data_IF_392298533744
#
_entry.id   IF_392298533744
#
_cell.length_a   1.000
_cell.length_b   1.000
_cell.length_c   1.000
_cell.angle_alpha   90.00
_cell.angle_beta   90.00
_cell.angle_gamma   90.00
#
_symmetry.space_group_name_H-M   'P 1'
#
loop_
_entity.id
_entity.type
_entity.pdbx_description
1 polymer ?
#
# COMPACT_ATOMS: atom_id res chain seq x y z
N UNK A 1 -33.53 5.67 -1.05
CA UNK A 1 -33.00 4.09 -0.48
C UNK A 1 -33.77 4.19 1.31
N UNK A 2 -34.45 3.33 1.57
CA UNK A 2 -34.48 3.24 3.03
C UNK A 2 -33.15 2.45 3.61
N UNK A 3 -32.16 3.13 4.86
CA UNK A 3 -31.29 2.29 5.21
C UNK A 3 -31.97 2.11 6.66
N UNK A 4 -32.96 2.07 7.28
CA UNK A 4 -33.01 1.59 8.70
C UNK A 4 -33.11 0.40 8.92
N UNK A 5 -31.85 -0.23 10.27
CA UNK A 5 -31.21 -1.06 10.58
C UNK A 5 -29.80 -1.37 10.04
N UNK A 6 -29.34 -0.54 9.10
CA UNK A 6 -28.35 -0.39 8.35
C UNK A 6 -26.97 0.85 9.04
N UNK A 7 -25.29 0.17 8.66
CA UNK A 7 -25.11 1.74 8.99
C UNK A 7 -24.35 1.91 7.60
N UNK A 8 -23.99 3.23 7.84
CA UNK A 8 -23.26 4.41 7.26
C UNK A 8 -21.92 4.54 7.48
N UNK A 9 -21.08 4.30 6.48
CA UNK A 9 -19.62 4.52 6.99
C UNK A 9 -19.17 5.67 5.95
N UNK A 10 -18.01 6.60 6.06
CA UNK A 10 -17.09 7.19 5.10
C UNK A 10 -16.83 5.97 3.67
N UNK A 11 -16.52 6.34 3.28
CA UNK A 11 -15.84 5.51 1.30
C UNK A 11 -14.93 5.11 2.11
N UNK A 12 -14.59 3.61 1.66
CA UNK A 12 -12.92 3.30 2.32
C UNK A 12 -12.16 3.82 0.78
N UNK A 13 -10.79 3.88 1.59
CA UNK A 13 -9.78 4.06 0.50
C UNK A 13 -8.58 2.60 0.43
N UNK A 14 -9.18 2.24 -0.29
CA UNK A 14 -7.62 1.06 -0.95
C UNK A 14 -6.25 2.40 -0.74
N UNK A 15 -5.48 2.55 0.46
CA UNK A 15 -4.29 3.00 0.51
C UNK A 15 -2.84 3.13 -0.68
N UNK A 16 -2.84 1.33 -1.19
CA UNK A 16 -1.77 1.51 -1.94
C UNK A 16 -2.37 -0.15 -2.48
N UNK A 17 -2.52 0.75 -4.10
CA UNK A 17 -2.54 -0.33 -5.08
C UNK A 17 -1.74 -0.19 -6.43
N UNK A 18 -1.59 -0.93 -7.14
CA UNK A 18 -1.20 -0.97 -8.67
C UNK A 18 -1.67 -1.33 -9.95
N UNK A 19 -2.48 -0.31 -10.44
CA UNK A 19 -3.39 -0.20 -11.76
C UNK A 19 -2.74 -0.73 -12.89
N UNK A 20 -1.19 -1.03 -12.92
CA UNK A 20 -0.61 -1.47 -14.31
C UNK A 20 0.61 -2.57 -13.59
N UNK A 21 0.91 -2.87 -12.61
CA UNK A 21 1.19 -4.21 -12.92
C UNK A 21 0.92 -5.74 -13.17
N UNK A 22 -0.55 -6.01 -13.03
CA UNK A 22 -0.66 -6.93 -14.01
C UNK A 22 -2.11 -6.62 -14.75
N UNK A 23 -1.89 -5.91 -15.95
CA UNK A 23 -2.42 -5.36 -17.28
C UNK A 23 -3.86 -5.89 -17.47
N UNK A 24 -4.67 -7.30 -16.89
CA UNK A 24 -5.50 -8.30 -17.10
C UNK A 24 -6.70 -7.67 -16.30
N UNK A 25 -5.99 -6.66 -14.38
CA UNK A 25 -7.01 -6.53 -13.90
C UNK A 25 -7.52 -5.04 -14.27
N UNK A 26 -6.20 -4.25 -14.82
CA UNK A 26 -6.31 -2.88 -15.48
C UNK A 26 -8.10 -2.46 -15.39
N UNK A 27 -9.10 -2.65 -16.62
CA UNK A 27 -9.96 -3.01 -16.92
C UNK A 27 -11.61 -3.13 -15.44
N UNK A 28 -10.66 -3.96 -15.02
CA UNK A 28 -11.88 -4.22 -14.25
C UNK A 28 -11.89 -3.83 -12.57
N UNK A 29 -10.41 -3.32 -12.18
CA UNK A 29 -10.36 -2.94 -10.82
C UNK A 29 -11.30 -1.97 -10.98
N UNK A 30 -11.39 -0.72 -11.10
CA UNK A 30 -12.82 -0.30 -10.84
C UNK A 30 -13.89 -0.49 -10.43
N UNK A 31 -14.51 -1.71 -11.12
CA UNK A 31 -15.61 -1.98 -10.99
C UNK A 31 -15.24 -2.69 -9.62
N UNK A 32 -14.34 -3.81 -9.59
CA UNK A 32 -13.91 -4.63 -8.48
C UNK A 32 -13.62 -3.43 -7.28
N UNK A 33 -13.34 -2.93 -7.08
CA UNK A 33 -13.09 -1.54 -5.78
C UNK A 33 -14.71 -0.95 -5.14
N UNK A 34 -15.38 -0.75 -6.08
CA UNK A 34 -16.89 -0.13 -6.11
C UNK A 34 -17.57 -1.07 -5.71
N UNK A 35 -17.33 -2.15 -5.92
CA UNK A 35 -18.29 -3.61 -5.53
C UNK A 35 -17.60 -3.79 -4.27
N UNK A 36 -17.17 -3.60 -3.99
CA UNK A 36 -16.39 -4.09 -2.45
C UNK A 36 -16.57 -2.24 -1.28
N UNK A 37 -16.79 -1.32 -1.75
CA UNK A 37 -17.17 -0.34 -1.23
C UNK A 37 -15.79 0.69 -0.87
N UNK A 38 -14.95 0.18 -1.54
CA UNK A 38 -13.72 1.46 -2.04
C UNK A 38 -14.34 2.51 -3.04
N UNK A 39 -14.13 3.59 -2.83
CA UNK A 39 -14.78 4.89 -3.54
C UNK A 39 -13.20 5.44 -3.48
N UNK A 40 -11.82 5.25 -3.34
CA UNK A 40 -11.21 6.20 -3.52
C UNK A 40 -9.81 4.97 -3.46
N UNK A 41 -8.67 5.18 -4.34
CA UNK A 41 -7.32 4.40 -4.13
C UNK A 41 -6.65 4.83 -4.46
N UNK A 42 -5.03 5.14 -3.80
CA UNK A 42 -3.75 5.65 -4.41
C UNK A 42 -2.76 4.05 -4.90
N UNK A 43 -2.94 4.57 -6.53
CA UNK A 43 -1.96 4.00 -7.29
C UNK A 43 -0.54 4.50 -6.81
N UNK A 44 0.24 3.76 -6.08
CA UNK A 44 1.57 3.91 -5.56
C UNK A 44 2.79 3.10 -6.61
N UNK A 45 2.64 3.22 -7.92
CA UNK A 45 3.22 2.73 -9.03
C UNK A 45 3.38 2.21 -10.31
N UNK A 46 3.87 2.38 -10.99
CA UNK A 46 3.77 2.12 -12.78
C UNK A 46 4.34 3.31 -13.97
N UNK A 47 4.67 2.88 -14.70
CA UNK A 47 5.15 3.28 -15.93
C UNK A 47 4.25 4.54 -15.89
N UNK A 48 4.07 5.82 -16.51
CA UNK A 48 3.28 6.42 -16.84
C UNK A 48 2.45 6.42 -17.73
N UNK A 49 3.07 5.33 -19.22
CA UNK A 49 2.34 5.05 -20.70
C UNK A 49 1.13 3.98 -20.12
N UNK A 50 1.51 3.37 -18.98
CA UNK A 50 0.73 2.26 -18.78
C UNK A 50 -0.84 2.74 -17.43
N UNK A 51 -0.04 3.82 -16.51
CA UNK A 51 -1.08 4.15 -15.21
C UNK A 51 -2.01 5.43 -15.94
N UNK A 52 -1.59 6.18 -16.82
CA UNK A 52 -2.24 7.26 -17.36
C UNK A 52 -3.32 6.90 -18.05
N UNK A 53 -3.38 6.51 -19.18
CA UNK A 53 -4.75 6.32 -19.52
C UNK A 53 -5.46 5.07 -18.55
N UNK A 54 -5.39 4.46 -17.81
CA UNK A 54 -6.28 4.13 -16.53
C UNK A 54 -6.80 5.39 -16.08
N UNK A 55 -5.85 5.92 -15.61
CA UNK A 55 -6.26 7.08 -14.76
C UNK A 55 -7.30 8.16 -15.35
N UNK A 56 -6.53 8.10 -16.28
CA UNK A 56 -7.61 9.38 -17.59
C UNK A 56 -8.96 8.76 -17.64
N UNK A 57 -9.05 7.45 -18.06
CA UNK A 57 -10.51 6.41 -17.92
C UNK A 57 -11.35 6.63 -16.53
N UNK A 58 -10.30 6.28 -15.46
CA UNK A 58 -11.16 6.63 -14.35
C UNK A 58 -11.85 8.15 -13.54
N UNK A 59 -10.98 9.04 -14.12
CA UNK A 59 -11.40 10.53 -13.90
C UNK A 59 -11.97 11.17 -14.68
N UNK A 60 -12.57 10.28 -16.35
CA UNK A 60 -13.77 10.94 -17.04
C UNK A 60 -14.87 11.16 -16.56
N UNK A 61 -15.04 12.36 -16.82
CA UNK A 61 -16.31 13.06 -16.57
C UNK A 61 -17.97 11.54 -16.35
N UNK A 62 -18.61 11.67 -15.86
CA UNK A 62 -19.78 10.57 -15.69
C UNK A 62 -19.05 9.50 -15.55
N UNK A 63 -17.62 8.48 -15.62
CA UNK A 63 -17.21 7.57 -15.36
C UNK A 63 -17.81 7.21 -13.70
N UNK A 64 -18.35 5.82 -13.52
CA UNK A 64 -18.77 5.06 -12.67
C UNK A 64 -17.48 4.30 -12.22
N UNK A 65 -16.25 4.93 -11.34
CA UNK A 65 -15.22 4.54 -10.93
C UNK A 65 -14.87 5.52 -9.27
N UNK A 66 -14.30 4.31 -8.19
CA UNK A 66 -13.28 5.33 -7.42
C UNK A 66 -12.91 6.42 -7.99
N UNK A 67 -12.60 7.58 -6.65
CA UNK A 67 -11.55 8.03 -7.13
C UNK A 67 -10.13 7.62 -7.29
N UNK A 68 -9.28 8.23 -7.80
CA UNK A 68 -7.65 7.68 -8.15
C UNK A 68 -6.93 9.04 -7.63
N UNK A 69 -5.47 8.51 -7.25
CA UNK A 69 -4.22 9.57 -7.13
C UNK A 69 -3.22 8.72 -7.15
N UNK A 70 -2.27 9.08 -8.08
CA UNK A 70 -1.35 8.42 -9.06
C UNK A 70 0.43 8.98 -8.55
N UNK A 71 1.08 8.05 -8.32
CA UNK A 71 2.28 8.47 -8.12
C UNK A 71 3.05 8.71 -9.53
N UNK A 72 2.82 7.72 -10.19
CA UNK A 72 3.49 7.09 -11.67
C UNK A 72 4.98 5.97 -10.97
N UNK A 73 6.20 5.87 -11.89
CA UNK A 73 7.08 5.19 -11.80
C UNK A 73 8.13 5.40 -10.35
N UNK A 74 7.90 4.59 -9.99
CA UNK A 74 9.00 4.15 -8.47
C UNK A 74 9.89 4.90 -8.84
N UNK A 75 10.63 5.82 -7.87
CA UNK A 75 11.89 6.64 -7.64
C UNK A 75 12.58 6.03 -6.94
N UNK A 76 13.60 4.94 -7.98
CA UNK A 76 14.74 4.23 -7.43
C UNK A 76 16.10 5.00 -7.74
N UNK A 77 17.08 4.13 -7.18
CA UNK A 77 18.46 4.62 -7.47
C UNK A 77 19.03 4.24 -8.11
N UNK A 78 20.43 3.97 -8.64
CA UNK A 78 21.31 3.82 -9.62
C UNK A 78 21.22 2.06 -10.12
N UNK A 79 20.35 1.53 -9.20
CA UNK A 79 20.30 -0.15 -9.37
C UNK A 79 18.60 -0.01 -9.00
N UNK A 80 17.98 -0.15 -10.43
CA UNK A 80 16.57 0.07 -10.51
C UNK A 80 16.04 -1.94 -9.58
N UNK A 81 15.12 -1.48 -8.58
CA UNK A 81 14.78 -3.02 -8.63
C UNK A 81 13.66 -3.67 -9.55
N UNK A 82 12.21 -2.92 -9.98
CA UNK A 82 11.53 -3.20 -11.18
C UNK A 82 12.21 -2.71 -12.45
N UNK A 83 13.36 -3.58 -12.79
CA UNK A 83 14.01 -2.48 -14.12
C UNK A 83 12.76 -2.74 -15.37
N UNK A 84 12.14 -3.75 -15.23
CA UNK A 84 11.39 -4.33 -16.68
C UNK A 84 11.95 -6.00 -17.62
N UNK A 85 13.28 -6.24 -16.99
CA UNK A 85 14.07 -7.48 -17.69
C UNK A 85 13.92 -8.96 -16.56
N UNK A 86 14.24 -8.58 -15.42
CA UNK A 86 13.75 -9.67 -14.37
C UNK A 86 12.40 -9.29 -13.78
N UNK A 87 11.90 -7.95 -13.21
CA UNK A 87 10.74 -7.49 -12.51
C UNK A 87 9.64 -7.03 -13.33
N UNK A 88 8.83 -7.16 -13.09
CA UNK A 88 7.61 -6.04 -14.01
C UNK A 88 8.54 -4.34 -14.03
N UNK A 89 8.00 -3.85 -14.79
CA UNK A 89 8.93 -2.57 -15.02
C UNK A 89 7.74 -1.54 -14.57
N UNK A 90 8.59 -0.94 -13.22
CA UNK A 90 7.19 0.04 -12.47
C UNK A 90 8.32 1.44 -11.84
N UNK A 91 9.81 0.83 -11.79
CA UNK A 91 10.68 1.66 -11.41
C UNK A 91 11.01 2.93 -12.67
N UNK A 92 12.00 4.04 -12.24
CA UNK A 92 12.82 4.06 -12.69
C UNK A 92 14.42 5.17 -12.31
N UNK A 93 15.54 4.81 -12.80
CA UNK A 93 16.58 5.08 -12.21
C UNK A 93 16.84 6.56 -11.68
N UNK A 94 17.22 6.87 -10.20
CA UNK A 94 17.89 8.10 -10.07
C UNK A 94 19.30 8.02 -9.57
N UNK A 95 20.44 7.73 -10.66
CA UNK A 95 21.79 7.63 -10.33
C UNK A 95 22.71 8.76 -9.84
N UNK A 96 22.30 10.13 -9.99
CA UNK A 96 22.62 10.97 -9.75
C UNK A 96 21.71 12.16 -9.46
N UNK A 97 21.77 13.16 -8.74
CA UNK A 97 21.39 14.63 -7.88
C UNK A 97 20.55 14.78 -9.47
N UNK A 98 21.43 15.29 -10.72
CA UNK A 98 20.45 15.83 -12.20
C UNK A 98 19.54 14.76 -12.60
N UNK A 99 19.70 14.12 -12.49
CA UNK A 99 18.67 12.90 -12.93
C UNK A 99 17.41 12.72 -12.18
N UNK A 100 17.61 12.60 -10.58
CA UNK A 100 16.61 12.86 -9.75
C UNK A 100 15.57 14.23 -10.19
N UNK A 101 16.21 15.38 -10.23
CA UNK A 101 15.28 16.56 -10.63
C UNK A 101 14.97 16.59 -11.54
N UNK A 102 15.73 16.12 -12.82
CA UNK A 102 15.01 15.87 -14.35
C UNK A 102 14.02 14.79 -14.07
N UNK A 103 13.49 13.65 -13.23
CA UNK A 103 12.97 12.79 -13.32
C UNK A 103 11.56 13.58 -12.33
N UNK A 104 11.33 13.97 -11.56
CA UNK A 104 10.79 14.82 -10.18
C UNK A 104 9.70 15.84 -11.31
N UNK A 105 10.22 16.74 -12.38
CA UNK A 105 10.16 17.85 -13.68
C UNK A 105 9.16 17.04 -14.51
N UNK A 106 9.31 15.99 -14.28
CA UNK A 106 8.79 14.89 -15.35
C UNK A 106 7.87 14.37 -14.64
N UNK A 107 7.58 13.88 -13.32
CA UNK A 107 6.69 13.58 -12.89
C UNK A 107 5.32 14.99 -12.24
N UNK A 108 5.70 16.13 -12.13
CA UNK A 108 5.10 17.23 -11.95
C UNK A 108 4.26 17.58 -13.50
N UNK A 109 5.59 17.25 -14.47
CA UNK A 109 4.50 17.48 -15.88
C UNK A 109 3.04 16.86 -16.11
N UNK A 110 3.60 15.15 -15.89
CA UNK A 110 2.50 14.20 -15.80
C UNK A 110 1.17 14.70 -14.80
N UNK A 111 1.56 15.27 -13.70
CA UNK A 111 0.53 15.78 -13.19
C UNK A 111 0.24 14.63 -12.06
N UNK A 112 1.27 13.88 -11.70
CA UNK A 112 1.33 12.94 -10.27
C UNK A 112 0.68 13.88 -9.19
N UNK A 113 0.11 13.11 -8.31
CA UNK A 113 -0.71 13.34 -7.15
C UNK A 113 0.34 13.51 -5.84
N UNK A 114 1.20 12.69 -6.13
CA UNK A 114 2.44 12.07 -5.06
C UNK A 114 3.54 11.57 -5.83
N UNK A 115 4.40 10.99 -4.90
CA UNK A 115 6.22 10.71 -5.89
C UNK A 115 6.23 9.35 -4.42
N UNK A 116 6.73 8.26 -5.10
CA UNK A 116 6.79 6.96 -4.44
C UNK A 116 8.64 6.61 -4.46
N UNK A 117 9.34 6.91 -3.27
CA UNK A 117 11.13 6.48 -3.35
C UNK A 117 10.62 5.00 -3.18
N UNK A 118 11.84 4.45 -3.41
CA UNK A 118 12.60 3.09 -3.69
C UNK A 118 13.88 2.75 -2.77
N UNK A 119 13.64 1.76 -3.18
CA UNK A 119 14.84 0.68 -1.48
C UNK A 119 16.33 0.90 -1.95
N UNK A 120 16.63 1.49 -3.24
CA UNK A 120 17.78 1.48 -3.94
C UNK A 120 18.29 3.22 -3.95
N UNK A 121 17.70 3.88 -3.12
CA UNK A 121 17.96 5.23 -2.88
C UNK A 121 19.49 5.90 -2.49
N UNK A 122 19.88 6.42 -2.75
CA UNK A 122 21.42 6.84 -2.46
C UNK A 122 21.01 7.78 -0.92
N UNK A 123 21.66 8.29 0.10
CA UNK A 123 21.31 9.51 0.84
C UNK A 123 21.46 11.04 0.44
N UNK A 124 22.12 11.09 -0.17
CA UNK A 124 22.77 12.14 -1.64
C UNK A 124 21.06 12.53 -2.36
N UNK A 125 21.00 11.17 -3.24
CA UNK A 125 19.62 11.24 -4.19
C UNK A 125 18.53 11.43 -3.41
N UNK A 126 18.18 11.35 -1.84
CA UNK A 126 17.10 10.79 -0.98
C UNK A 126 16.87 12.55 -0.74
N UNK A 127 17.97 13.46 -0.35
CA UNK A 127 17.90 14.68 -0.27
C UNK A 127 17.45 15.53 -1.17
N UNK A 128 17.84 15.50 -3.04
CA UNK A 128 17.42 15.75 -3.69
C UNK A 128 16.15 15.78 -4.20
N UNK A 129 15.38 14.45 -3.94
CA UNK A 129 13.89 14.04 -4.04
C UNK A 129 12.94 14.86 -3.26
N UNK A 130 13.50 15.27 -1.61
CA UNK A 130 12.62 15.52 -0.95
C UNK A 130 12.77 17.04 -1.25
N UNK A 131 13.89 17.65 -1.16
CA UNK A 131 14.19 19.02 -1.46
C UNK A 131 12.65 19.60 -2.99
N UNK A 132 12.90 18.41 -3.88
CA UNK A 132 11.87 18.84 -5.14
C UNK A 132 10.45 18.70 -4.79
N UNK A 133 10.38 17.40 -4.35
CA UNK A 133 8.76 17.35 -3.66
C UNK A 133 8.26 18.63 -3.09
N UNK A 134 8.93 19.08 -1.65
CA UNK A 134 8.59 20.09 -0.94
C UNK A 134 8.48 20.96 -1.85
N UNK A 135 9.28 21.21 -2.78
CA UNK A 135 9.18 22.67 -3.61
C UNK A 135 7.66 22.79 -4.75
N UNK A 136 7.26 21.63 -4.95
CA UNK A 136 6.20 21.39 -6.00
C UNK A 136 5.13 20.96 -5.05
N UNK A 137 5.14 20.88 -3.62
CA UNK A 137 3.68 20.64 -2.82
C UNK A 137 3.84 19.56 -3.31
N UNK A 138 4.22 18.11 -3.62
CA UNK A 138 3.93 16.85 -3.64
C UNK A 138 4.42 15.85 -2.25
N UNK A 139 3.15 15.23 -1.50
CA UNK A 139 3.33 13.93 -0.58
C UNK A 139 4.32 13.53 -1.36
N UNK A 140 5.21 12.64 -0.43
CA UNK A 140 6.22 11.72 -0.45
C UNK A 140 5.56 10.44 0.10
N UNK A 141 5.44 8.80 -0.58
CA UNK A 141 5.71 7.88 0.04
C UNK A 141 6.65 6.97 -0.28
N UNK A 142 7.22 6.16 0.50
CA UNK A 142 8.07 5.13 0.03
C UNK A 142 8.00 3.71 0.62
N UNK A 143 9.54 3.16 0.47
CA UNK A 143 10.26 2.21 1.56
C UNK A 143 11.19 3.09 1.99
N UNK A 144 11.99 2.38 3.30
CA UNK A 144 13.07 2.97 3.79
C UNK A 144 13.98 2.50 3.12
N UNK A 145 15.16 3.75 2.20
CA UNK A 145 16.47 2.69 1.30
C UNK A 145 17.31 2.14 2.21
N UNK A 146 17.67 1.06 1.80
CA UNK A 146 18.61 -0.15 2.04
C UNK A 146 19.87 1.18 2.77
N UNK A 147 20.21 1.78 2.42
CA UNK A 147 21.18 2.96 2.60
C UNK A 147 21.14 3.42 3.80
N UNK A 148 19.92 3.74 4.21
CA UNK A 148 19.48 4.79 5.12
C UNK A 148 18.78 4.18 6.41
N UNK A 149 18.52 4.77 7.60
CA UNK A 149 17.83 3.97 8.64
C UNK A 149 16.21 4.62 8.24
N UNK A 150 15.42 4.55 9.17
CA UNK A 150 14.10 4.64 9.41
C UNK A 150 13.92 6.20 9.72
N UNK A 151 14.53 6.57 10.53
CA UNK A 151 14.62 7.97 11.72
C UNK A 151 15.50 8.70 10.69
N UNK A 152 15.90 8.44 9.78
CA UNK A 152 16.56 9.59 8.68
C UNK A 152 15.89 9.92 7.65
N UNK A 153 14.28 8.82 7.29
CA UNK A 153 13.64 9.12 6.22
C UNK A 153 12.20 9.23 6.50
N UNK A 154 11.79 8.85 7.75
CA UNK A 154 10.53 8.81 8.13
C UNK A 154 9.86 10.58 8.60
N UNK A 155 10.91 11.51 8.85
CA UNK A 155 10.30 13.03 9.52
C UNK A 155 10.21 13.97 8.06
N UNK A 156 11.00 13.00 7.22
CA UNK A 156 10.69 13.55 5.28
C UNK A 156 10.01 12.84 4.34
N UNK A 157 8.81 12.26 5.31
CA UNK A 157 7.89 11.19 4.00
C UNK A 157 6.81 11.19 4.92
N UNK A 158 5.50 11.20 3.89
CA UNK A 158 4.49 11.12 4.46
C UNK A 158 3.64 9.93 4.78
N UNK A 159 4.46 8.99 4.15
CA UNK A 159 3.84 7.56 4.45
C UNK A 159 5.43 6.83 4.05
N UNK A 160 5.36 5.41 4.70
CA UNK A 160 6.02 4.13 4.64
C UNK A 160 5.47 3.03 4.54
N UNK A 161 5.75 2.02 3.37
CA UNK A 161 5.10 1.08 2.95
C UNK A 161 5.93 -0.09 3.41
N UNK A 162 4.71 -1.05 3.89
CA UNK A 162 5.51 -3.07 3.75
C UNK A 162 5.84 -3.20 5.42
N UNK A 163 6.34 -2.36 5.67
CA UNK A 163 7.21 -1.93 7.17
C UNK A 163 7.84 -2.35 6.86
N UNK A 164 8.84 -2.02 5.22
CA UNK A 164 9.88 -2.07 4.66
C UNK A 164 11.32 -1.68 5.53
N UNK A 165 12.03 -2.53 5.90
CA UNK A 165 13.47 -2.22 6.55
C UNK A 165 13.21 -1.74 7.87
N UNK A 166 12.27 -1.30 8.37
CA UNK A 166 11.91 -0.82 9.91
C UNK A 166 12.89 -2.03 10.87
N UNK A 167 12.97 -2.93 10.55
CA UNK A 167 13.65 -4.38 11.28
C UNK A 167 14.75 -4.06 11.41
N UNK A 168 15.16 -3.53 10.50
CA UNK A 168 17.05 -3.42 10.33
C UNK A 168 17.26 -2.24 11.20
N UNK A 169 16.25 -1.42 11.93
CA UNK A 169 16.83 -0.69 12.53
C UNK A 169 16.67 -0.78 14.23
N UNK A 170 15.20 -1.39 14.34
CA UNK A 170 15.15 -2.15 15.86
C UNK A 170 16.27 -3.00 16.53
N UNK A 171 17.32 -2.68 16.16
CA UNK A 171 18.41 -3.42 16.63
C UNK A 171 19.27 -2.37 17.31
N UNK A 172 20.28 -3.15 18.54
CA UNK A 172 21.35 -2.02 19.54
C UNK A 172 21.66 -1.13 18.33
N UNK A 173 22.65 -2.09 17.33
CA UNK A 173 23.30 -0.38 16.48
C UNK A 173 23.13 -0.92 15.19
N UNK A 174 22.15 -0.21 15.29
CA UNK A 174 21.80 -0.03 13.63
C UNK A 174 22.59 0.61 12.35
N UNK A 175 23.88 1.44 12.94
CA UNK A 175 24.50 2.22 12.18
C UNK A 175 25.84 1.54 11.50
N UNK A 176 26.03 0.62 12.33
CA UNK A 176 26.79 -0.35 11.96
C UNK A 176 26.26 -1.17 10.12
N UNK A 177 25.25 -1.73 10.86
CA UNK A 177 24.28 -2.54 10.10
C UNK A 177 24.25 -1.86 8.40
N UNK A 178 24.08 -0.54 8.38
CA UNK A 178 23.65 0.97 7.24
C UNK A 178 25.23 0.61 6.67
N UNK A 179 26.11 0.61 7.17
CA UNK A 179 27.59 0.82 6.95
C UNK A 179 28.12 -0.08 6.19
N UNK A 180 27.48 -1.58 6.45
CA UNK A 180 27.78 -3.01 5.68
C UNK A 180 27.35 -2.48 4.25
N UNK A 181 25.68 -2.42 4.77
CA UNK A 181 24.81 -2.37 3.72
C UNK A 181 25.54 -1.54 2.52
N UNK A 182 25.69 -0.37 2.80
CA UNK A 182 26.59 0.66 1.96
C UNK A 182 27.99 -0.16 1.19
N UNK A 183 28.46 -1.23 1.92
CA UNK A 183 29.33 -1.69 1.20
C UNK A 183 28.78 -2.37 -0.38
N UNK A 184 27.70 -3.41 0.51
CA UNK A 184 27.46 -3.93 -0.89
C UNK A 184 26.63 -3.23 -2.12
N UNK A 185 25.71 -1.75 -1.58
CA UNK A 185 25.48 -1.35 -2.85
C UNK A 185 26.48 -0.81 -3.31
N UNK A 186 27.79 -0.62 -3.25
CA UNK A 186 28.45 0.01 -4.04
C UNK A 186 28.00 -1.09 -5.33
N UNK A 187 27.89 -2.28 -5.46
CA UNK A 187 27.65 -3.07 -6.38
C UNK A 187 28.84 -3.51 -7.42
N UNK A 188 29.94 -3.54 -7.08
CA UNK A 188 31.07 -3.85 -7.79
C UNK A 188 30.97 -4.55 -8.87
N UNK A 189 30.47 -5.79 -8.68
CA UNK A 189 29.70 -6.80 -9.77
C UNK A 189 28.96 -6.44 -10.61
N UNK A 190 27.90 -5.36 -10.63
CA UNK A 190 27.16 -5.23 -11.31
C UNK A 190 26.13 -6.05 -10.86
N UNK A 191 25.78 -6.75 -10.30
CA UNK A 191 24.74 -7.32 -9.53
C UNK A 191 23.16 -6.57 -10.02
N UNK A 192 21.75 -7.49 -10.65
CA UNK A 192 20.65 -6.32 -11.45
C UNK A 192 19.68 -6.58 -10.04
N UNK A 193 19.30 -4.99 -9.52
CA UNK A 193 18.47 -4.42 -8.56
C UNK A 193 17.81 -4.92 -7.80
N UNK A 194 16.88 -5.74 -8.46
CA UNK A 194 16.16 -6.92 -7.72
C UNK A 194 16.82 -7.98 -7.00
N UNK A 195 17.51 -8.43 -7.71
CA UNK A 195 18.47 -9.55 -6.88
C UNK A 195 19.59 -9.18 -5.57
N UNK A 196 19.83 -7.99 -5.90
CA UNK A 196 20.92 -7.13 -5.31
C UNK A 196 20.23 -6.81 -3.62
N UNK A 197 18.65 -6.14 -3.94
CA UNK A 197 17.67 -6.17 -3.06
C UNK A 197 17.44 -7.73 -2.17
N UNK A 198 17.36 -8.55 -2.74
CA UNK A 198 16.85 -10.06 -2.43
C UNK A 198 18.35 -10.45 -1.25
N UNK A 199 19.42 -10.26 -1.89
CA UNK A 199 20.39 -10.51 -1.04
C UNK A 199 20.42 -9.89 0.16
N UNK A 200 20.46 -8.67 0.10
CA UNK A 200 20.07 -7.76 1.77
C UNK A 200 18.92 -7.74 1.96
N UNK A 201 18.18 -8.56 1.92
CA UNK A 201 16.65 -8.62 2.88
C UNK A 201 17.12 -10.18 3.30
N UNK A 202 17.55 -11.09 2.53
CA UNK A 202 17.87 -12.61 3.13
C UNK A 202 18.93 -12.11 4.07
N UNK A 203 20.13 -11.25 4.19
CA UNK A 203 21.27 -11.27 4.71
C UNK A 203 21.00 -10.03 6.23
N UNK A 204 19.72 -9.64 6.01
CA UNK A 204 19.39 -8.19 7.77
C UNK A 204 18.09 -9.10 8.05
N UNK A 205 17.22 -9.22 7.29
CA UNK A 205 16.03 -8.89 7.81
C UNK A 205 15.56 -9.79 8.98
N UNK A 206 15.92 -11.54 8.51
CA UNK A 206 15.85 -12.21 10.06
C UNK A 206 16.94 -12.28 11.06
N UNK A 207 18.18 -12.07 10.88
CA UNK A 207 18.59 -11.47 12.05
C UNK A 207 18.30 -10.30 12.30
N UNK A 208 17.87 -9.17 12.07
CA UNK A 208 17.52 -8.23 12.99
C UNK A 208 16.35 -8.46 13.35
N UNK A 209 15.54 -9.36 12.95
CA UNK A 209 14.69 -9.53 13.80
C UNK A 209 14.80 -10.47 15.21
N UNK A 210 15.69 -11.11 15.11
CA UNK A 210 16.18 -12.35 16.32
C UNK A 210 17.05 -11.46 17.32
N UNK A 211 17.87 -10.26 16.62
CA UNK A 211 18.39 -8.91 17.52
C UNK A 211 17.75 -7.79 17.87
N UNK A 212 16.24 -8.18 17.86
CA UNK A 212 15.67 -7.20 18.68
C UNK A 212 15.52 -6.33 19.66
N UNK A 213 15.93 -4.90 19.72
CA UNK A 213 16.30 -4.24 20.88
C UNK A 213 14.82 -3.61 21.15
N UNK A 214 14.40 -3.52 21.76
CA UNK A 214 12.91 -2.79 22.21
C UNK A 214 13.23 -1.17 22.86
N UNK A 215 14.41 -1.03 23.07
CA UNK A 215 14.42 0.44 23.28
C UNK A 215 14.76 1.21 22.24
N UNK A 216 16.22 0.97 21.24
CA UNK A 216 16.43 1.51 20.12
C UNK A 216 15.53 1.13 18.93
N UNK A 217 14.33 0.07 19.33
CA UNK A 217 12.83 0.09 18.20
C UNK A 217 12.11 1.27 18.52
N UNK A 218 11.86 1.59 20.15
CA UNK A 218 10.71 2.58 20.46
C UNK A 218 11.27 4.01 20.05
N UNK A 219 12.78 4.33 19.73
CA UNK A 219 13.08 5.67 19.71
C UNK A 219 13.11 5.85 18.13
N UNK A 220 12.95 4.63 17.29
CA UNK A 220 12.98 4.31 15.73
C UNK A 220 11.42 4.74 15.49
N UNK A 221 10.74 4.42 16.49
CA UNK A 221 9.20 4.82 16.36
C UNK A 221 8.76 6.10 16.86
N UNK A 222 9.54 6.65 17.47
CA UNK A 222 9.00 8.10 18.27
C UNK A 222 9.51 8.65 17.23
N UNK A 223 10.58 8.99 15.81
CA UNK A 223 10.76 9.43 15.15
C UNK A 223 9.52 9.42 13.75
N UNK A 224 8.66 8.55 13.98
CA UNK A 224 7.72 8.38 13.38
C UNK A 224 6.38 8.63 13.32
N UNK A 225 6.10 9.44 13.91
CA UNK A 225 4.69 9.46 15.11
C UNK A 225 3.89 10.44 13.86
N UNK A 226 4.76 10.99 12.80
CA UNK A 226 3.69 12.13 11.93
C UNK A 226 4.31 11.51 10.35
N UNK A 227 4.77 9.93 10.53
CA UNK A 227 4.32 9.37 9.01
C UNK A 227 3.37 8.28 9.23
N UNK A 228 2.58 8.27 8.23
CA UNK A 228 1.67 7.08 8.56
C UNK A 228 2.45 6.07 7.96
N UNK A 229 1.73 4.99 8.31
CA UNK A 229 2.91 3.83 7.99
C UNK A 229 1.17 2.75 7.65
N UNK A 230 1.72 2.10 6.27
CA UNK A 230 0.75 1.53 5.88
C UNK A 230 1.38 -0.32 5.45
N UNK A 231 0.97 -0.85 6.27
CA UNK A 231 1.93 -2.38 6.56
C UNK A 231 1.57 -3.23 5.74
N UNK A 232 0.59 -3.25 4.81
CA UNK A 232 0.10 -4.22 4.47
C UNK A 232 -0.03 -5.70 4.64
N UNK A 233 -0.57 -5.63 5.66
CA UNK A 233 -0.34 -7.29 6.75
C UNK A 233 -1.05 -8.03 5.92
N UNK A 234 -2.05 -8.02 5.36
CA UNK A 234 -2.86 -9.05 3.94
C UNK A 234 -1.24 -9.83 3.56
N UNK A 235 -0.29 -9.12 3.06
CA UNK A 235 0.82 -9.71 2.17
C UNK A 235 2.40 -10.00 3.17
N UNK A 236 2.32 -9.26 3.83
CA UNK A 236 3.27 -9.69 5.02
C UNK A 236 3.08 -10.82 6.11
N UNK A 237 1.94 -10.43 6.73
CA UNK A 237 1.52 -12.13 6.83
C UNK A 237 0.63 -12.73 6.78
N UNK A 238 0.89 -13.38 5.03
CA UNK A 238 0.05 -13.94 4.08
C UNK A 238 -0.14 -15.62 4.46
N UNK A 239 1.28 -16.10 5.54
CA UNK A 239 1.15 -17.31 5.68
C UNK A 239 0.31 -17.86 6.83
N UNK A 240 -0.06 -16.78 7.60
CA UNK A 240 -0.77 -16.64 8.64
C UNK A 240 -2.57 -17.00 8.45
N UNK A 241 -2.72 -16.48 7.30
CA UNK A 241 -4.04 -15.87 6.32
C UNK A 241 -4.63 -15.86 5.59
N UNK A 242 -3.84 -17.15 4.67
CA UNK A 242 -3.68 -16.98 2.80
C UNK A 242 -5.37 -16.73 2.46
N UNK A 243 -5.85 -16.06 1.37
CA UNK A 243 -6.96 -16.24 1.18
C UNK A 243 -7.20 -16.95 0.45
N UNK A 244 -6.67 -17.84 -0.16
CA UNK A 244 -7.38 -19.15 -0.88
C UNK A 244 -7.84 -19.96 0.13
N UNK A 245 -7.68 -20.07 1.44
CA UNK A 245 -8.13 -20.68 2.80
C UNK A 245 -9.38 -20.58 3.08
N UNK A 246 -9.90 -19.22 2.54
CA UNK A 246 -11.37 -18.80 2.67
C UNK A 246 -12.52 -19.43 2.46
N UNK A 247 -13.59 -19.54 2.91
CA UNK A 247 -14.48 -20.41 2.66
C UNK A 247 -15.35 -19.51 1.43
N UNK A 248 -15.23 -18.03 0.84
CA UNK A 248 -15.75 -16.95 -0.04
C UNK A 248 -15.05 -17.13 -1.16
N UNK A 249 -13.47 -18.15 -1.24
CA UNK A 249 -12.43 -17.75 -2.33
C UNK A 249 -13.24 -18.11 -3.66
N UNK A 250 -13.97 -19.18 -3.81
CA UNK A 250 -14.18 -19.03 -4.91
C UNK A 250 -15.47 -18.12 -5.82
N UNK A 251 -16.11 -17.47 -4.69
CA UNK A 251 -16.91 -16.70 -4.75
C UNK A 251 -16.52 -15.32 -5.27
N UNK A 252 -14.79 -15.06 -4.91
CA UNK A 252 -14.04 -13.99 -5.42
C UNK A 252 -13.51 -14.24 -6.35
N UNK A 253 -12.88 -15.27 -7.01
CA UNK A 253 -12.08 -15.44 -8.40
C UNK A 253 -13.44 -15.31 -9.47
N UNK A 254 -14.55 -15.52 -9.10
CA UNK A 254 -15.71 -15.52 -10.51
C UNK A 254 -15.72 -14.40 -10.91
N UNK A 255 -15.33 -13.54 -9.98
CA UNK A 255 -15.83 -11.65 -10.33
C UNK A 255 -14.22 -11.52 -10.98
N UNK A 256 -13.27 -12.49 -10.75
CA UNK A 256 -11.96 -11.25 -11.25
C UNK A 256 -12.13 -11.64 -12.46
N UNK A 257 -11.18 -11.36 -14.16
CA UNK A 257 -10.67 -11.33 -15.01
C UNK A 257 -10.33 -13.10 -15.30
N UNK A 258 -10.92 -14.04 -16.52
CA UNK A 258 -10.58 -15.31 -16.31
C UNK A 258 -9.29 -15.76 -16.41
N UNK A 259 -8.55 -15.21 -16.83
CA UNK A 259 -7.24 -15.65 -17.02
C UNK A 259 -6.53 -15.81 -15.48
N UNK A 260 -7.14 -14.49 -15.41
CA UNK A 260 -6.25 -14.14 -13.81
C UNK A 260 -7.19 -15.02 -12.26
N UNK A 261 -8.13 -15.51 -13.21
CA UNK A 261 -9.17 -16.51 -11.79
C UNK A 261 -8.37 -18.04 -12.09
N UNK A 262 -8.38 -18.09 -13.21
CA UNK A 262 -7.27 -19.44 -13.74
C UNK A 262 -6.27 -19.72 -13.34
N UNK A 263 -5.61 -19.13 -13.11
CA UNK A 263 -4.20 -18.70 -12.82
C UNK A 263 -3.69 -18.99 -11.49
N UNK A 264 -4.87 -18.05 -10.36
CA UNK A 264 -5.03 -17.98 -8.84
C UNK A 264 -5.61 -19.33 -8.89
N UNK A 265 -6.84 -19.85 -8.77
CA UNK A 265 -7.42 -20.62 -8.62
C UNK A 265 -6.49 -22.63 -9.05
N UNK A 266 -5.46 -22.29 -10.07
CA UNK A 266 -4.90 -23.23 -10.30
C UNK A 266 -3.32 -23.56 -9.04
N UNK A 267 -3.68 -21.96 -8.94
CA UNK A 267 -2.15 -22.04 -7.43
C UNK A 267 -2.68 -22.35 -6.24
N UNK A 268 -4.03 -22.39 -6.31
CA UNK A 268 -4.57 -22.80 -4.70
C UNK A 268 -4.10 -24.15 -4.31
N UNK A 269 -4.27 -25.59 -5.53
CA UNK A 269 -3.82 -26.80 -5.12
C UNK A 269 -2.33 -27.40 -5.00
N UNK A 270 -1.56 -26.09 -5.56
CA UNK A 270 -0.04 -26.31 -5.56
C UNK A 270 0.54 -25.89 -4.58
N UNK A 271 0.16 -24.82 -3.61
CA UNK A 271 1.33 -24.50 -2.44
C UNK A 271 0.93 -25.64 -1.15
N UNK A 272 1.50 -26.79 -1.69
CA UNK A 272 1.52 -27.72 -0.34
C UNK A 272 2.79 -27.74 -0.23
N UNK A 273 3.51 -26.77 -0.68
CA UNK A 273 4.87 -26.65 0.24
C UNK A 273 5.51 -25.21 0.47
N UNK A 274 4.32 -24.86 1.30
CA UNK A 274 4.28 -23.44 1.94
C UNK A 274 5.34 -23.58 2.94
N UNK A 275 6.31 -22.52 3.07
CA UNK A 275 7.11 -22.33 4.09
C UNK A 275 6.37 -22.35 5.68
N UNK A 276 6.62 -23.28 6.84
CA UNK A 276 6.10 -22.81 7.82
C UNK A 276 6.88 -22.11 8.57
N UNK A 277 7.86 -21.29 8.34
CA UNK A 277 8.43 -20.03 9.02
C UNK A 277 7.39 -18.90 8.80
N UNK A 278 7.24 -18.36 10.05
CA UNK A 278 6.20 -17.13 10.61
C UNK A 278 6.81 -16.20 11.47
N UNK A 279 8.44 -16.39 11.03
CA UNK A 279 9.10 -14.94 12.03
C UNK A 279 8.66 -13.82 11.38
N UNK A 280 8.77 -13.25 10.13
CA UNK A 280 8.83 -12.32 9.21
C UNK A 280 7.26 -11.92 9.61
N UNK A 281 5.89 -12.79 8.87
CA UNK A 281 4.48 -12.89 9.83
C UNK A 281 4.13 -12.29 11.06
N UNK A 282 4.58 -12.86 11.79
CA UNK A 282 4.29 -12.32 13.36
C UNK A 282 5.19 -11.49 13.49
N UNK A 283 6.27 -10.62 13.21
CA UNK A 283 7.24 -9.72 13.48
C UNK A 283 6.11 -8.49 12.94
N UNK A 284 5.74 -8.86 11.74
CA UNK A 284 5.10 -7.88 11.08
C UNK A 284 3.69 -7.52 12.31
N UNK A 285 3.33 -8.30 12.61
CA UNK A 285 1.79 -8.34 13.37
C UNK A 285 2.17 -7.92 14.65
N UNK A 286 3.42 -7.78 15.34
CA UNK A 286 4.50 -7.80 16.25
C UNK A 286 4.65 -6.11 16.41
N UNK A 287 5.15 -6.01 15.50
CA UNK A 287 5.62 -4.07 14.99
C UNK A 287 4.63 -3.36 14.50
N UNK A 288 3.41 -3.86 14.15
CA UNK A 288 1.68 -3.13 13.73
C UNK A 288 1.40 -2.69 15.56
N UNK A 289 1.47 -3.78 15.82
CA UNK A 289 0.89 -3.24 17.54
C UNK A 289 1.64 -2.10 18.20
N UNK A 290 3.25 -2.51 18.09
CA UNK A 290 4.23 -1.80 18.60
C UNK A 290 4.10 -0.17 18.04
N UNK A 291 3.81 0.12 16.80
CA UNK A 291 3.38 0.89 16.09
C UNK A 291 2.39 2.10 16.69
N UNK A 292 1.20 1.23 16.83
CA UNK A 292 -0.12 1.56 17.58
C UNK A 292 0.36 1.96 19.00
N UNK A 293 0.74 1.11 19.79
CA UNK A 293 0.89 1.93 21.04
C UNK A 293 1.80 3.06 21.81
N UNK A 294 2.76 3.25 19.84
CA UNK A 294 3.51 4.31 20.44
C UNK A 294 2.92 5.46 19.67
N UNK A 295 1.76 5.42 19.02
CA UNK A 295 1.21 6.78 18.84
C UNK A 295 1.19 7.06 17.24
N UNK A 296 2.45 6.00 16.20
CA UNK A 296 2.30 5.66 14.84
C UNK A 296 1.59 5.76 14.11
N UNK A 297 0.56 6.70 13.58
CA UNK A 297 -0.49 6.45 12.25
C UNK A 297 -0.61 5.11 11.48
N UNK A 298 -1.59 4.50 11.72
CA UNK A 298 -2.03 3.43 10.52
C UNK A 298 -2.45 3.70 9.67
N UNK A 299 -2.18 3.41 8.44
CA UNK A 299 -2.98 3.51 7.16
C UNK A 299 -3.12 2.25 6.86
N UNK A 300 -4.39 1.94 6.24
CA UNK A 300 -4.55 0.90 5.19
C UNK A 300 -4.65 0.18 3.58
N UNK A 301 -3.91 -0.34 3.11
CA UNK A 301 -3.64 -0.96 1.99
C UNK A 301 -3.09 -2.23 2.05
N UNK A 302 -3.75 -2.33 0.27
CA UNK A 302 -4.03 -4.59 0.07
C UNK A 302 -2.07 -4.69 -0.83
N UNK A 303 -1.67 -3.32 -1.96
CA UNK A 303 -0.76 -3.91 -2.57
C UNK A 303 -1.14 -4.53 -4.01
N UNK A 304 -2.67 -4.70 -4.28
CA UNK A 304 -3.12 -5.22 -5.42
C UNK A 304 -2.53 -4.85 -6.68
N UNK A 305 -2.51 -5.90 -7.61
CA UNK A 305 -2.84 -7.42 -7.30
C UNK A 305 -1.88 -8.46 -6.71
N UNK A 306 -1.34 -7.91 -5.83
CA UNK A 306 0.31 -8.46 -6.01
C UNK A 306 0.32 -9.86 -4.43
N UNK A 307 0.69 -11.04 -4.57
CA UNK A 307 0.40 -11.93 -3.69
C UNK A 307 -1.36 -12.03 -3.41
N UNK A 308 -1.92 -12.60 -4.35
CA UNK A 308 -3.10 -12.76 -4.18
C UNK A 308 -4.56 -11.88 -3.56
N UNK A 309 -3.95 -10.56 -3.97
CA UNK A 309 -4.53 -9.07 -3.32
C UNK A 309 -5.69 -9.27 -4.50
N UNK A 310 -6.60 -9.68 -4.40
CA UNK A 310 -7.95 -9.50 -5.25
C UNK A 310 -8.71 -8.14 -4.88
N UNK A 311 -8.34 -7.11 -6.12
CA UNK A 311 -8.59 -5.51 -6.23
C UNK A 311 -10.35 -5.35 -5.21
N UNK A 312 -10.39 -4.59 -4.15
CA UNK A 312 -11.56 -4.31 -3.15
C UNK A 312 -11.44 -5.76 -2.01
N UNK A 313 -11.65 -6.95 -2.57
CA UNK A 313 -12.15 -7.65 -1.61
C UNK A 313 -11.42 -7.68 -0.28
N UNK A 314 -9.20 -7.62 -0.68
CA UNK A 314 -8.53 -7.58 0.25
C UNK A 314 -8.32 -6.72 1.19
N UNK A 315 -8.99 -5.37 0.96
CA UNK A 315 -8.96 -4.53 1.83
C UNK A 315 -9.34 -4.84 2.98
N UNK A 316 -10.73 -5.75 3.32
CA UNK A 316 -11.45 -5.91 4.14
C UNK A 316 -10.63 -7.21 4.80
N UNK A 317 -9.54 -7.80 4.32
CA UNK A 317 -8.62 -8.75 5.08
C UNK A 317 -7.60 -8.22 5.58
N UNK A 318 -6.78 -6.85 4.79
CA UNK A 318 -5.81 -6.12 6.02
C UNK A 318 -6.79 -5.42 6.87
N UNK A 319 -7.71 -4.71 7.31
CA UNK A 319 -9.25 -4.40 8.11
C UNK A 319 -8.65 -5.58 9.10
N UNK A 320 -9.35 -6.76 9.08
CA UNK A 320 -9.55 -7.74 9.78
C UNK A 320 -7.78 -8.00 10.39
N UNK A 321 -7.04 -8.33 9.90
CA UNK A 321 -5.73 -7.93 10.25
C UNK A 321 -4.91 -6.73 11.31
N UNK A 322 -5.44 -5.74 10.94
CA UNK A 322 -4.92 -4.36 11.58
C UNK A 322 -5.50 -4.57 13.02
N UNK A 323 -7.32 -5.36 12.92
CA UNK A 323 -7.60 -5.49 14.00
C UNK A 323 -7.30 -6.32 14.94
N UNK A 324 -6.22 -8.07 14.40
CA UNK A 324 -5.77 -8.95 14.96
C UNK A 324 -4.71 -8.54 15.44
N UNK A 325 -3.58 -7.52 15.12
CA UNK A 325 -2.68 -6.77 15.14
C UNK A 325 -2.56 -5.82 16.44
N UNK A 326 -4.02 -5.73 17.34
CA UNK A 326 -4.36 -4.76 18.13
C UNK A 326 -5.16 -3.43 18.38
N UNK A 327 -5.28 -2.99 17.13
CA UNK A 327 -6.52 -1.55 16.49
C UNK A 327 -7.84 -2.44 17.23
N UNK A 328 -8.51 -1.48 17.34
CA UNK A 328 -9.74 -1.42 17.38
C UNK A 328 -10.59 -1.13 16.20
N UNK A 329 -12.03 -1.71 15.75
CA UNK A 329 -12.35 -1.55 14.97
C UNK A 329 -12.42 -0.27 14.45
N UNK A 330 -12.61 0.80 15.34
CA UNK A 330 -13.08 2.00 14.83
C UNK A 330 -11.31 2.80 14.03
N UNK A 331 -10.37 1.95 14.50
CA UNK A 331 -9.08 2.70 14.07
C UNK A 331 -8.90 1.90 12.99
N UNK A 332 -9.09 0.46 12.36
CA UNK A 332 -8.90 -0.08 11.44
C UNK A 332 -9.67 1.27 10.17
N UNK A 333 -10.92 1.02 10.73
CA UNK A 333 -11.83 2.17 10.04
C UNK A 333 -10.60 3.42 9.65
N UNK A 334 -10.45 4.04 10.49
CA UNK A 334 -10.16 5.30 10.17
C UNK A 334 -8.38 5.17 9.40
N UNK A 335 -7.79 4.31 9.59
CA UNK A 335 -7.06 3.65 9.03
C UNK A 335 -7.47 3.33 7.11
N UNK A 336 -8.68 3.35 6.86
CA UNK A 336 -9.23 3.19 5.40
C UNK A 336 -10.00 4.38 5.24
N UNK A 337 -9.92 5.54 6.03
CA UNK A 337 -10.97 6.37 5.53
C UNK A 337 -9.96 7.98 6.06
N UNK A 338 -9.82 8.35 7.27
CA UNK A 338 -9.14 9.69 7.84
C UNK A 338 -8.15 10.01 7.10
N UNK A 339 -6.82 7.92 7.32
CA UNK A 339 -5.44 8.63 7.43
C UNK A 339 -4.99 8.53 5.89
N UNK A 340 -5.52 8.47 4.68
CA UNK A 340 -5.42 8.48 3.54
C UNK A 340 -5.85 10.17 3.44
N UNK A 341 -7.38 10.66 3.69
CA UNK A 341 -7.60 11.75 3.83
C UNK A 341 -5.99 12.68 4.39
N UNK A 342 -5.93 12.59 5.72
CA UNK A 342 -4.91 13.15 6.01
C UNK A 342 -3.48 13.32 5.22
N UNK A 343 -2.87 12.36 4.61
CA UNK A 343 -1.80 12.51 3.50
C UNK A 343 -1.99 13.08 2.64
N UNK A 344 -3.04 13.34 1.74
CA UNK A 344 -3.42 14.46 1.04
C UNK A 344 -3.56 15.98 1.41
N UNK A 345 -4.04 15.91 2.68
CA UNK A 345 -4.83 17.75 3.14
C UNK A 345 -6.65 17.36 2.68
N UNK A 346 -6.70 16.65 2.34
CA UNK A 346 -8.24 16.70 2.39
C UNK A 346 -9.25 15.67 3.66
N UNK A 347 -8.74 16.28 4.87
CA UNK A 347 -9.40 15.76 5.94
C UNK A 347 -10.53 16.78 5.91
N UNK A 348 -10.51 17.75 5.77
CA UNK A 348 -11.65 18.62 5.40
C UNK A 348 -12.62 18.27 4.57
N UNK A 349 -12.68 17.71 3.67
CA UNK A 349 -13.29 17.17 2.40
C UNK A 349 -13.92 15.87 2.18
N UNK A 350 -13.05 14.78 2.95
CA UNK A 350 -13.33 13.46 2.88
C UNK A 350 -12.92 12.99 4.23
N UNK A 351 -13.04 11.53 4.34
CA UNK A 351 -13.04 10.51 5.11
C UNK A 351 -14.00 10.45 6.68
N UNK A 352 -14.74 11.26 6.84
CA UNK A 352 -15.60 11.52 7.80
C UNK A 352 -17.06 11.93 7.05
N UNK A 353 -18.28 11.62 7.50
CA UNK A 353 -19.20 11.90 7.68
C UNK A 353 -19.97 13.00 8.21
N UNK A 354 -19.98 13.69 7.48
CA UNK A 354 -20.42 15.67 8.15
C UNK A 354 -21.27 16.10 7.00
N UNK A 355 -21.87 17.70 7.10
CA UNK A 355 -22.13 18.06 6.31
C UNK A 355 -21.41 19.13 5.47
N UNK A 356 -21.25 19.47 3.87
CA UNK A 356 -20.35 19.70 3.48
C UNK A 356 -19.31 19.38 2.87
N UNK A 357 -18.93 17.65 3.17
CA UNK A 357 -18.08 17.14 2.72
C UNK A 357 -18.55 16.23 1.48
N UNK A 358 -17.64 15.80 0.94
CA UNK A 358 -17.67 14.75 -0.48
C UNK A 358 -18.73 13.63 0.04
N UNK A 359 -19.27 13.33 -0.43
CA UNK A 359 -20.22 12.02 -0.46
C UNK A 359 -19.92 10.79 -1.14
N UNK A 360 -18.84 10.60 -0.47
CA UNK A 360 -18.30 9.23 -1.05
C UNK A 360 -18.84 8.48 0.48
N UNK A 361 -19.75 7.03 0.16
CA UNK A 361 -20.45 6.83 1.35
C UNK A 361 -20.43 5.09 1.48
N UNK A 362 -20.34 4.26 2.24
CA UNK A 362 -20.58 2.53 1.62
C UNK A 362 -21.83 2.32 3.71
N UNK A 363 -22.80 1.74 2.56
CA UNK A 363 -24.11 1.80 3.57
C UNK A 363 -23.83 -0.14 3.80
N UNK A 364 -23.54 -0.62 4.93
CA UNK A 364 -23.50 -1.73 5.35
C UNK A 364 -24.82 -2.43 6.36
N UNK A 365 -24.94 -3.72 6.41
CA UNK A 365 -25.97 -4.42 6.72
C UNK A 365 -25.67 -4.72 8.26
N UNK A 366 -24.53 -5.01 8.81
CA UNK A 366 -23.96 -5.09 9.71
C UNK A 366 -23.33 -3.98 10.41
N UNK A 367 -23.29 -3.84 11.78
CA UNK A 367 -21.98 -2.90 12.55
C UNK A 367 -20.49 -3.51 12.47
N UNK A 368 -19.67 -2.72 11.90
CA UNK A 368 -18.54 -2.90 11.65
C UNK A 368 -17.71 -2.51 12.82
N UNK A 369 -17.99 -1.64 14.02
CA UNK A 369 -17.64 -2.06 14.84
C UNK A 369 -17.51 -2.55 16.31
N UNK A 370 -18.64 -3.66 16.09
CA UNK A 370 -18.94 -4.60 16.58
C UNK A 370 -18.52 -6.16 16.31
N UNK A 371 -17.90 -5.88 14.57
CA UNK A 371 -17.35 -7.23 14.29
C UNK A 371 -17.05 -6.14 12.69
N UNK A 372 -15.21 -6.41 12.81
CA UNK A 372 -14.65 -5.41 11.76
C UNK A 372 -15.08 -6.33 9.88
N UNK A 373 -15.36 -7.41 10.29
CA UNK A 373 -15.17 -8.44 9.07
C UNK A 373 -16.84 -7.95 8.49
N UNK A 374 -17.69 -7.33 8.81
CA UNK A 374 -19.41 -6.57 8.43
C UNK A 374 -19.07 -5.24 7.74
N UNK A 375 -17.51 -5.27 7.63
CA UNK A 375 -17.37 -4.32 6.73
C UNK A 375 -17.49 -4.61 4.88
N UNK A 376 -17.90 -6.13 5.02
CA UNK A 376 -18.10 -7.05 3.60
C UNK A 376 -19.37 -6.90 3.35
N UNK A 377 -20.03 -6.53 4.27
CA UNK A 377 -21.64 -6.51 3.99
C UNK A 377 -22.25 -5.14 3.39
N UNK A 378 -21.51 -4.76 2.03
CA UNK A 378 -21.86 -3.79 1.48
C UNK A 378 -23.28 -3.76 0.59
N UNK A 379 -23.95 -2.77 0.78
CA UNK A 379 -25.23 -3.17 0.69
C UNK A 379 -25.60 -1.93 -0.71
N UNK A 380 -24.74 -0.92 -0.96
CA UNK A 380 -25.21 0.36 -1.36
C UNK A 380 -23.40 1.10 -1.27
N UNK A 381 -23.07 1.86 -2.18
CA UNK A 381 -22.21 3.04 -2.08
C UNK A 381 -22.60 4.13 -3.12
N UNK A 382 -22.37 5.12 -2.72
CA UNK A 382 -22.21 6.49 -2.90
C UNK A 382 -21.08 7.06 -3.21
N UNK A 383 -20.97 7.71 -4.70
CA UNK A 383 -19.62 8.07 -4.76
C UNK A 383 -20.03 9.03 -6.19
N UNK A 384 -18.98 10.13 -6.40
CA UNK A 384 -18.42 11.10 -7.23
C UNK A 384 -20.52 11.67 -7.93
N UNK A 385 -21.19 11.29 -6.60
CA UNK A 385 -23.23 11.47 -6.95
C UNK A 385 -23.62 10.33 -7.63
N UNK A 386 -23.28 9.34 -7.55
CA UNK A 386 -23.53 7.91 -7.94
C UNK A 386 -23.70 7.12 -7.06
N UNK A 387 -25.10 6.95 -6.78
CA UNK A 387 -26.03 5.75 -6.03
C UNK A 387 -25.70 4.59 -6.42
N UNK A 388 -25.26 3.53 -5.88
CA UNK A 388 -24.96 1.84 -6.62
C UNK A 388 -25.86 1.52 -5.65
N UNK A 389 -27.13 0.47 -5.50
CA UNK A 389 -27.25 -0.04 -4.90
C UNK A 389 -26.71 -1.51 -5.16
N UNK A 390 -26.64 -2.94 -4.27
CA UNK A 390 -26.29 -3.70 -4.45
C UNK A 390 -25.95 -4.61 -6.29
N UNK A 391 -27.15 -4.61 -6.57
CA UNK A 391 -27.55 -5.46 -7.68
C UNK A 391 -26.91 -4.12 -9.13
N UNK A 392 -26.34 -2.93 -8.88
CA UNK A 392 -25.71 -2.25 -9.66
C UNK A 392 -24.22 -2.45 -9.27
N UNK A 393 -23.56 -2.50 -8.21
CA UNK A 393 -22.68 -3.43 -7.54
C UNK A 393 -22.16 -4.37 -8.59
N UNK A 394 -22.84 -5.47 -8.05
CA UNK A 394 -23.04 -6.69 -8.82
C UNK A 394 -22.63 -6.88 -10.44
N UNK A 395 -23.57 -5.59 -10.89
CA UNK A 395 -23.37 -5.12 -12.50
C UNK A 395 -21.82 -5.23 -12.98
N UNK A 396 -20.94 -4.23 -11.80
CA UNK A 396 -19.88 -3.78 -12.32
C UNK A 396 -18.93 -4.94 -12.25
N UNK A 397 -19.03 -6.24 -12.11
CA UNK A 397 -18.35 -7.38 -11.90
C UNK A 397 -18.46 -8.74 -12.13
N UNK A 398 -19.47 -8.51 -13.32
CA UNK A 398 -20.06 -9.48 -14.35
C UNK A 398 -19.82 -9.91 -15.42
#
# INVERSE_FOLDING_TARGET
MDGSGQYLIPGLWDFHVHLAYDQRFTEAMPGLFLNHGITSIRDTGGPLELVLPAVESIRREGAVAPRVFFAGPLLDGEHVVYDGDNMPLLGIGNPDEATARANMARLDEAGVDFVKIYEMVSPEVFAVLVEEAQARGLPMDGHVPLSMQARDVGPHVQSLEHLRNIEMDCIANPRATVAERRLVLANPEGVPGGTLRSQLHRAYRIPSIEAYDEVGCREVLASMTSTIQVPTLRLNALALQPPFTRADWGEVLAKLPEDAAAEWGAMDGSMGGRSTDTTYPDWSMFLVNLMHESGVPIGAGTDTPIGFAAPGYSLHSELEMLVRAGLSPMEALRAATVRPAEFFGLEGEMGTIEPGRLADLVLLSGNPLDDITLTRSVQAVVTKGHLLNRAALDALVR
#
